data_IF_380101174623
#
_entry.id   IF_380101174623
#
_cell.length_a   1.000
_cell.length_b   1.000
_cell.length_c   1.000
_cell.angle_alpha   90.00
_cell.angle_beta   90.00
_cell.angle_gamma   90.00
#
_symmetry.space_group_name_H-M   'P 1'
#
loop_
_entity.id
_entity.type
_entity.pdbx_description
1 polymer ?
#
# COMPACT_ATOMS: atom_id res chain seq x y z
N UNK A 1 -0.85 -15.56 56.08
CA UNK A 1 -2.24 -15.34 54.65
C UNK A 1 -0.48 -14.34 53.60
N UNK A 2 -0.14 -15.26 52.82
CA UNK A 2 0.76 -14.88 51.35
C UNK A 2 -0.08 -13.64 50.58
N UNK A 3 0.44 -12.80 50.30
CA UNK A 3 -0.59 -11.88 49.20
C UNK A 3 0.31 -11.97 47.95
N UNK A 4 -0.16 -12.62 47.20
CA UNK A 4 0.13 -12.91 45.65
C UNK A 4 -0.18 -11.49 45.20
N UNK A 5 1.38 -10.68 44.68
CA UNK A 5 0.75 -9.34 43.96
C UNK A 5 0.72 -9.67 42.73
N UNK A 6 -0.67 -9.76 41.60
CA UNK A 6 -0.45 -10.02 40.38
C UNK A 6 -0.07 -8.58 39.82
N UNK A 7 1.28 -8.55 39.26
CA UNK A 7 1.35 -7.77 38.07
C UNK A 7 0.44 -8.22 36.43
N UNK A 8 -0.08 -7.31 36.97
CA UNK A 8 -1.12 -7.47 34.89
C UNK A 8 0.00 -6.32 34.38
N UNK A 9 1.24 -7.02 33.82
CA UNK A 9 1.81 -6.12 32.63
C UNK A 9 0.79 -5.96 31.50
N UNK A 10 0.44 -4.17 31.54
CA UNK A 10 -0.07 -3.94 30.26
C UNK A 10 1.00 -3.65 29.28
N UNK A 11 0.55 -4.52 28.10
CA UNK A 11 1.08 -5.27 27.10
C UNK A 11 0.94 -4.12 26.51
N UNK A 12 1.61 -3.20 25.88
CA UNK A 12 1.81 -2.13 25.14
C UNK A 12 1.86 -2.56 23.68
N UNK A 13 0.87 -2.43 22.73
CA UNK A 13 0.52 -2.54 21.63
C UNK A 13 1.64 -1.70 20.64
N UNK A 14 2.61 -1.98 20.85
CA UNK A 14 3.63 -1.09 19.77
C UNK A 14 3.00 -1.49 18.67
N UNK A 15 2.56 -0.31 17.86
CA UNK A 15 2.34 -0.79 16.65
C UNK A 15 3.35 -1.00 15.66
N UNK A 16 3.78 -2.18 15.72
CA UNK A 16 4.80 -2.50 15.05
C UNK A 16 4.59 -2.25 13.46
N UNK A 17 5.42 -2.30 12.48
CA UNK A 17 5.23 -2.00 10.91
C UNK A 17 5.21 -0.39 10.91
N UNK A 18 4.56 -0.64 8.92
CA UNK A 18 4.54 0.64 8.79
C UNK A 18 2.95 1.22 8.02
N UNK A 19 3.20 2.33 7.93
CA UNK A 19 2.12 2.72 7.14
C UNK A 19 1.96 4.01 6.43
N UNK A 20 1.04 4.66 5.49
CA UNK A 20 0.91 5.78 4.38
C UNK A 20 0.39 6.78 5.14
N UNK A 21 1.29 7.93 5.36
CA UNK A 21 1.26 8.70 6.20
C UNK A 21 1.16 10.09 5.14
N UNK A 22 1.49 9.62 3.88
CA UNK A 22 1.09 11.12 2.82
C UNK A 22 0.81 10.31 1.40
N UNK A 23 -0.07 10.61 0.50
CA UNK A 23 -1.68 11.31 1.09
C UNK A 23 -2.23 10.24 2.56
N UNK A 24 -2.61 10.89 3.46
CA UNK A 24 -2.87 10.20 4.60
C UNK A 24 -3.65 9.31 4.40
N UNK A 25 -3.58 8.02 4.90
CA UNK A 25 -4.40 6.52 4.99
C UNK A 25 -5.94 7.00 5.54
N UNK A 26 -6.98 6.28 5.01
CA UNK A 26 -8.15 6.58 5.78
C UNK A 26 -7.94 5.66 7.33
N UNK A 27 -8.71 6.38 8.26
CA UNK A 27 -8.57 5.88 9.70
C UNK A 27 -7.21 5.81 10.15
N UNK A 28 -6.10 6.69 9.58
CA UNK A 28 -4.63 7.58 9.84
C UNK A 28 -5.27 8.08 10.78
N UNK A 29 -4.58 8.40 11.99
CA UNK A 29 -4.03 9.21 13.24
C UNK A 29 -3.84 10.26 12.27
N UNK A 30 -2.99 10.36 11.10
CA UNK A 30 -2.68 11.33 9.74
C UNK A 30 -3.46 11.79 9.29
N UNK A 31 -4.65 11.43 9.10
CA UNK A 31 -5.95 11.64 8.05
C UNK A 31 -6.84 13.01 9.02
N UNK A 32 -6.88 13.84 8.36
CA UNK A 32 -7.77 14.82 9.15
C UNK A 32 -9.17 14.70 9.72
N UNK A 33 -9.88 13.70 8.75
CA UNK A 33 -11.05 13.07 8.56
C UNK A 33 -11.44 12.26 8.99
N UNK A 34 -10.21 11.50 9.77
CA UNK A 34 -10.53 10.37 10.80
C UNK A 34 -11.44 10.30 12.07
N UNK A 35 -10.92 12.16 12.63
CA UNK A 35 -11.60 11.98 14.04
C UNK A 35 -11.37 10.94 15.23
N UNK A 36 -12.32 10.24 15.71
CA UNK A 36 -12.25 9.52 16.54
C UNK A 36 -11.56 7.65 16.59
N UNK A 37 -12.38 7.96 14.92
CA UNK A 37 -12.50 6.49 14.32
C UNK A 37 -10.81 5.66 14.17
N UNK A 38 -10.00 6.41 14.47
CA UNK A 38 -8.55 5.75 14.58
C UNK A 38 -8.15 4.16 14.43
N UNK A 39 -7.72 3.62 13.67
CA UNK A 39 -7.31 2.43 13.57
C UNK A 39 -5.86 2.42 14.00
N UNK A 40 -5.78 1.66 15.49
CA UNK A 40 -4.46 2.14 16.07
C UNK A 40 -3.84 0.50 15.34
N UNK A 41 -4.33 -0.37 14.53
CA UNK A 41 -3.73 -1.49 13.62
C UNK A 41 -3.70 -0.92 12.06
N UNK A 42 -3.69 0.20 11.76
CA UNK A 42 -3.28 0.49 10.78
C UNK A 42 -2.53 -0.01 9.76
N UNK A 43 -1.04 -0.21 10.59
CA UNK A 43 0.04 -0.69 10.07
C UNK A 43 0.15 -2.04 9.74
N UNK A 44 -0.90 -3.07 10.70
CA UNK A 44 -0.51 -4.44 10.31
C UNK A 44 -0.60 -4.61 9.04
N UNK A 45 -0.33 -6.18 8.05
CA UNK A 45 -0.69 -6.56 7.02
C UNK A 45 -2.26 -6.44 7.15
N UNK A 46 -2.49 -7.04 5.28
CA UNK A 46 -4.17 -7.37 5.66
C UNK A 46 -4.20 -8.76 5.93
N UNK A 47 -5.24 -9.21 6.33
CA UNK A 47 -5.65 -10.56 6.57
C UNK A 47 -5.08 -12.01 5.62
N UNK A 48 -4.19 -13.12 5.95
CA UNK A 48 -4.00 -13.69 5.10
C UNK A 48 -5.00 -14.61 4.33
N UNK A 49 -6.78 -14.47 4.88
CA UNK A 49 -7.52 -14.68 3.87
C UNK A 49 -8.08 -13.85 2.93
N UNK A 50 -7.75 -12.46 2.94
CA UNK A 50 -8.06 -11.85 1.91
C UNK A 50 -9.02 -10.78 2.54
N UNK A 51 -9.65 -11.22 3.96
CA UNK A 51 -11.21 -10.70 4.18
C UNK A 51 -10.95 -9.51 4.15
N UNK A 52 -10.56 -8.90 4.60
CA UNK A 52 -10.01 -7.38 4.73
C UNK A 52 -9.75 -6.34 3.11
N UNK A 53 -9.00 -7.05 2.15
CA UNK A 53 -8.71 -7.03 0.86
C UNK A 53 -10.08 -6.17 0.09
N UNK A 54 -9.68 -4.92 -0.68
CA UNK A 54 -8.66 -4.05 -0.59
C UNK A 54 -8.81 -3.00 0.95
N UNK A 55 -8.06 -2.20 0.59
CA UNK A 55 -7.37 -0.93 1.56
C UNK A 55 -8.31 -1.05 3.33
N UNK A 56 -8.07 -2.43 3.84
CA UNK A 56 -8.10 -3.09 4.99
C UNK A 56 -10.21 -2.62 5.45
N UNK A 57 -10.76 -2.96 3.81
CA UNK A 57 -12.19 -2.21 3.84
C UNK A 57 -12.50 -1.29 3.84
N UNK A 58 -11.37 -0.50 3.89
CA UNK A 58 -11.98 1.21 4.56
C UNK A 58 -12.09 1.85 3.47
N UNK A 59 -11.83 1.08 2.13
CA UNK A 59 -12.34 2.18 0.81
C UNK A 59 -13.78 1.98 0.75
N UNK A 60 -14.36 1.69 1.13
CA UNK A 60 -16.30 2.23 1.64
C UNK A 60 -15.97 3.44 2.23
N UNK A 61 -15.01 4.15 2.29
CA UNK A 61 -15.44 5.50 3.27
C UNK A 61 -15.63 6.48 2.24
N UNK A 62 -14.95 6.32 0.68
CA UNK A 62 -14.97 7.15 -0.52
C UNK A 62 -16.30 7.64 -0.44
N UNK A 63 -15.96 9.30 -0.38
CA UNK A 63 -17.32 10.14 -0.76
C UNK A 63 -18.39 10.12 0.58
N UNK A 64 -17.73 9.71 1.12
CA UNK A 64 -18.30 10.01 2.98
C UNK A 64 -17.71 11.00 3.27
N UNK A 65 -18.57 12.06 4.41
CA UNK A 65 -17.70 12.82 5.17
C UNK A 65 -16.06 12.20 6.03
N UNK A 66 -15.79 11.11 6.52
CA UNK A 66 -15.22 10.81 6.68
C UNK A 66 -14.03 10.52 6.12
N UNK A 67 -14.23 10.07 4.39
CA UNK A 67 -13.43 9.52 3.84
C UNK A 67 -13.23 10.95 2.06
N UNK A 68 -13.21 12.27 3.02
CA UNK A 68 -12.82 13.67 2.33
C UNK A 68 -11.80 13.16 1.67
N UNK A 69 -11.66 13.93 0.51
CA UNK A 69 -10.16 14.11 -0.09
C UNK A 69 -9.00 14.45 0.70
N UNK A 70 -8.37 14.13 0.90
CA UNK A 70 -6.25 15.06 1.27
C UNK A 70 -5.83 14.72 0.77
N UNK A 71 -5.78 15.08 -0.56
CA UNK A 71 -5.03 15.59 -1.81
C UNK A 71 -5.23 15.58 -2.86
N UNK A 72 -5.09 16.78 -3.84
CA UNK A 72 -5.52 17.21 -5.02
C UNK A 72 -4.53 17.28 -5.92
N UNK A 73 -4.49 16.23 -7.01
CA UNK A 73 -3.34 16.55 -8.21
C UNK A 73 -4.11 16.46 -9.47
N UNK A 74 -2.99 16.88 -10.52
CA UNK A 74 -3.26 17.05 -11.65
C UNK A 74 -2.56 15.99 -12.79
N UNK A 75 -2.79 15.84 -13.53
CA UNK A 75 -2.47 14.77 -14.59
C UNK A 75 -1.50 15.11 -15.10
N UNK A 76 0.22 14.38 -15.43
CA UNK A 76 0.83 14.77 -15.53
C UNK A 76 1.93 15.47 -14.42
N UNK A 77 1.32 15.35 -13.39
CA UNK A 77 2.36 15.88 -12.28
C UNK A 77 2.99 15.03 -11.25
N UNK A 78 4.26 15.27 -10.82
CA UNK A 78 4.83 14.75 -10.26
C UNK A 78 4.57 15.16 -8.70
N UNK A 79 4.38 13.59 -7.79
CA UNK A 79 4.04 13.29 -6.38
C UNK A 79 4.74 12.82 -5.72
N UNK A 80 4.79 12.77 -4.36
CA UNK A 80 5.28 11.01 -3.66
C UNK A 80 4.51 10.77 -2.39
N UNK A 81 4.68 9.57 -2.61
CA UNK A 81 3.79 9.09 -1.12
C UNK A 81 4.89 9.10 -0.18
N UNK A 82 4.85 9.08 1.64
CA UNK A 82 5.29 8.55 2.48
C UNK A 82 5.20 7.83 3.20
N UNK A 83 5.94 7.00 3.66
CA UNK A 83 5.78 5.77 4.28
C UNK A 83 6.70 6.28 5.80
N UNK A 84 5.73 5.67 6.52
CA UNK A 84 6.26 6.17 8.03
C UNK A 84 6.01 4.45 9.13
N UNK A 85 6.91 4.47 9.84
CA UNK A 85 6.89 3.60 10.72
C UNK A 85 8.37 2.92 11.31
N UNK A 86 8.68 1.98 11.78
CA UNK A 86 9.56 1.56 12.90
C UNK A 86 10.16 -0.17 12.31
N UNK A 87 9.37 -0.86 11.25
CA UNK A 87 9.53 -2.09 11.19
C UNK A 87 9.41 -2.44 9.80
N UNK A 88 10.22 -2.09 8.92
CA UNK A 88 10.28 -1.79 7.44
C UNK A 88 11.02 -3.47 6.68
N UNK A 89 11.14 -4.46 7.97
CA UNK A 89 11.26 -5.65 7.68
C UNK A 89 11.91 -5.93 6.40
N UNK A 90 13.43 -4.90 6.49
CA UNK A 90 14.57 -5.17 5.22
C UNK A 90 14.04 -4.02 3.94
N UNK A 91 13.08 -3.87 4.40
CA UNK A 91 12.58 -2.75 2.78
C UNK A 91 11.26 -4.50 2.14
N UNK A 92 11.57 -4.63 0.95
CA UNK A 92 10.50 -5.10 0.10
C UNK A 92 10.22 -4.61 -1.60
N UNK A 93 9.54 -4.90 -1.56
CA UNK A 93 8.90 -4.12 -2.64
C UNK A 93 7.30 -3.40 -2.89
N UNK A 94 7.55 -2.31 -3.26
CA UNK A 94 5.80 -1.92 -3.22
C UNK A 94 5.46 -1.29 -4.72
N UNK A 95 4.05 -0.80 -4.95
CA UNK A 95 3.29 -0.40 -5.98
C UNK A 95 2.29 0.56 -5.22
N UNK A 96 2.65 1.89 -6.25
CA UNK A 96 1.69 3.08 -6.02
C UNK A 96 0.91 3.02 -7.22
N UNK A 97 -0.82 2.67 -7.01
CA UNK A 97 -1.58 2.49 -7.43
C UNK A 97 -3.06 3.63 -7.23
N UNK A 98 -3.92 3.54 -8.54
CA UNK A 98 -4.96 4.49 -8.80
C UNK A 98 -6.12 3.55 -8.52
N UNK A 99 -7.42 3.57 -7.94
CA UNK A 99 -8.79 3.19 -8.48
C UNK A 99 -9.60 4.39 -8.76
N UNK A 100 -10.34 4.40 -9.98
CA UNK A 100 -11.60 4.69 -10.36
C UNK A 100 -12.51 4.50 -10.21
N UNK A 101 -12.68 3.38 -9.46
CA UNK A 101 -14.09 2.50 -9.89
C UNK A 101 -14.20 1.73 -8.27
N UNK A 102 -13.77 2.61 -7.38
CA UNK A 102 -14.36 2.65 -5.61
C UNK A 102 -13.60 1.31 -4.86
N UNK A 103 -12.08 1.15 -5.69
CA UNK A 103 -11.67 0.07 -5.24
C UNK A 103 -11.78 -1.58 -5.92
N UNK A 104 -12.39 -1.59 -6.96
CA UNK A 104 -12.92 -2.97 -7.91
C UNK A 104 -11.54 -3.09 -8.35
N UNK A 105 -10.57 -2.57 -8.81
CA UNK A 105 -9.71 -2.39 -9.56
C UNK A 105 -8.53 -1.38 -9.53
N UNK A 106 -7.33 -1.46 -9.14
CA UNK A 106 -6.06 -0.27 -9.10
C UNK A 106 -4.86 -0.27 -9.69
N UNK A 107 -4.96 0.88 -10.53
CA UNK A 107 -4.04 0.75 -11.72
C UNK A 107 -2.95 1.00 -11.39
N UNK A 108 -1.42 0.01 -11.69
CA UNK A 108 -0.40 0.76 -11.09
C UNK A 108 0.29 1.70 -11.74
N UNK A 109 0.93 2.42 -11.16
CA UNK A 109 1.16 3.69 -11.94
C UNK A 109 2.88 4.08 -11.49
N UNK A 110 3.55 3.32 -10.42
CA UNK A 110 4.41 3.15 -10.25
C UNK A 110 5.23 1.67 -9.38
N UNK A 111 5.99 1.03 -9.80
CA UNK A 111 6.43 0.21 -9.07
C UNK A 111 7.77 0.35 -8.30
N UNK A 112 8.14 0.40 -6.32
CA UNK A 112 9.44 -0.06 -6.56
C UNK A 112 9.82 -1.30 -5.98
N UNK A 113 11.12 -1.61 -7.12
CA UNK A 113 11.70 -3.25 -6.75
C UNK A 113 12.62 -3.21 -5.98
N UNK A 114 12.17 -3.13 -4.30
CA UNK A 114 13.59 -3.28 -3.82
C UNK A 114 13.68 -1.62 -2.69
N UNK A 115 13.82 -2.13 -1.51
CA UNK A 115 14.25 -0.92 -1.02
C UNK A 115 13.24 -0.08 -0.63
N UNK A 116 11.72 -0.38 -0.06
CA UNK A 116 10.66 -0.34 -0.07
C UNK A 116 9.76 -0.88 0.89
N UNK A 117 9.32 0.14 2.17
CA UNK A 117 9.57 1.13 2.74
C UNK A 117 11.27 0.54 3.69
N UNK A 118 11.49 2.01 3.80
CA UNK A 118 12.64 1.88 4.99
C UNK A 118 12.14 2.75 6.09
N UNK A 119 13.10 2.33 7.08
CA UNK A 119 12.83 2.79 8.93
C UNK A 119 12.65 4.37 8.49
N UNK A 120 11.66 5.03 9.77
CA UNK A 120 11.64 6.03 9.92
C UNK A 120 10.19 6.62 8.09
N UNK A 121 10.09 7.97 8.50
CA UNK A 121 9.94 8.80 7.22
C UNK A 121 10.10 8.59 5.53
N UNK A 122 9.66 7.73 5.03
CA UNK A 122 10.44 7.24 3.57
C UNK A 122 9.27 8.22 2.65
N UNK A 123 9.77 8.59 1.38
CA UNK A 123 9.13 9.37 0.13
C UNK A 123 9.68 8.93 -0.96
N UNK A 124 8.83 8.25 -1.66
CA UNK A 124 8.55 7.59 -3.09
C UNK A 124 8.02 8.59 -4.22
N UNK A 125 8.83 8.57 -4.98
CA UNK A 125 8.32 9.87 -6.29
C UNK A 125 7.28 8.93 -7.18
N UNK A 126 6.67 9.37 -7.92
CA UNK A 126 5.85 9.09 -8.92
C UNK A 126 5.27 9.79 -9.71
N UNK A 127 4.93 9.87 -10.94
CA UNK A 127 3.91 10.91 -11.82
C UNK A 127 2.88 10.08 -12.65
N UNK A 128 1.67 11.00 -12.34
CA UNK A 128 0.41 10.77 -12.94
C UNK A 128 0.92 10.60 -14.76
N UNK A 129 -0.19 9.58 -15.24
CA UNK A 129 -0.04 9.94 -16.29
C UNK A 129 -1.01 11.11 -16.84
N UNK A 130 -0.58 11.21 -18.25
CA UNK A 130 -1.18 12.31 -18.50
C UNK A 130 -2.71 12.90 -19.13
N UNK A 131 -2.91 11.09 -18.50
CA UNK A 131 -4.59 11.01 -19.27
C UNK A 131 -5.55 10.33 -17.88
N UNK A 132 -4.90 10.44 -17.10
CA UNK A 132 -5.48 10.67 -15.62
C UNK A 132 -6.49 10.90 -15.68
N UNK A 133 -7.84 10.22 -15.11
CA UNK A 133 -9.04 10.72 -15.37
C UNK A 133 -9.38 11.41 -14.17
N UNK A 134 -10.06 12.67 -14.74
CA UNK A 134 -10.28 13.60 -13.61
C UNK A 134 -11.67 12.92 -12.84
N UNK A 135 -11.71 13.26 -11.49
CA UNK A 135 -12.39 12.90 -10.44
C UNK A 135 -12.15 13.00 -9.10
N UNK A 136 -12.90 11.97 -8.51
CA UNK A 136 -12.30 11.43 -7.15
C UNK A 136 -12.03 9.98 -7.44
N UNK A 137 -10.46 9.80 -6.89
CA UNK A 137 -9.87 8.22 -6.56
C UNK A 137 -9.44 8.12 -5.51
N UNK A 138 -9.31 6.57 -5.39
CA UNK A 138 -8.30 6.00 -4.63
C UNK A 138 -7.01 6.14 -4.95
N UNK A 139 -6.14 6.20 -3.89
CA UNK A 139 -4.57 6.20 -4.23
C UNK A 139 -4.35 4.74 -2.96
N UNK A 140 -3.21 4.05 -3.54
CA UNK A 140 -2.75 2.97 -2.68
C UNK A 140 -1.55 2.90 -2.35
N UNK A 141 -1.07 2.97 -1.10
CA UNK A 141 0.76 2.25 -1.49
C UNK A 141 -0.15 0.87 -0.83
N UNK A 142 0.67 -0.14 -1.46
CA UNK A 142 0.70 -2.09 -1.55
C UNK A 142 2.47 -2.08 -1.32
N UNK A 143 2.64 -2.71 -0.19
CA UNK A 143 3.70 -3.58 -0.10
C UNK A 143 3.90 -4.56 0.11
N UNK A 144 4.87 -5.30 0.08
CA UNK A 144 5.33 -6.97 0.27
C UNK A 144 6.77 -6.91 0.70
N UNK A 145 6.49 -7.37 1.84
CA UNK A 145 7.83 -7.58 3.00
C UNK A 145 8.94 -8.32 2.64
N UNK A 146 10.38 -7.83 2.90
CA UNK A 146 11.60 -8.87 2.39
C UNK A 146 11.44 -9.68 3.79
N UNK A 147 11.85 -9.73 4.67
CA UNK A 147 11.74 -10.42 6.32
C UNK A 147 10.26 -10.92 6.93
N UNK A 148 10.34 -11.85 7.27
CA UNK A 148 8.94 -12.12 8.35
C UNK A 148 7.92 -13.37 7.55
N UNK A 149 7.06 -13.27 8.38
CA UNK A 149 5.49 -13.33 7.46
C UNK A 149 5.36 -13.13 5.98
N UNK A 150 4.95 -13.77 5.17
CA UNK A 150 4.84 -13.67 3.92
C UNK A 150 3.36 -12.83 3.71
N UNK A 151 3.23 -11.15 3.84
CA UNK A 151 2.76 -10.52 3.93
C UNK A 151 2.27 -9.20 2.97
N UNK A 152 0.74 -9.18 2.47
CA UNK A 152 0.83 -7.64 1.99
C UNK A 152 0.13 -6.77 2.88
N UNK A 153 0.79 -5.60 2.69
CA UNK A 153 0.54 -4.03 3.73
C UNK A 153 -0.36 -3.38 2.54
N UNK A 154 -1.59 -2.93 2.84
CA UNK A 154 -1.90 -1.92 2.45
C UNK A 154 -2.70 -0.90 3.08
N UNK A 155 -2.58 0.55 2.34
CA UNK A 155 -3.03 1.41 3.05
C UNK A 155 -3.64 2.40 1.59
N UNK A 156 -4.77 3.03 2.08
CA UNK A 156 -5.50 3.97 0.72
C UNK A 156 -5.70 5.26 1.24
N UNK A 157 -5.62 6.12 0.40
CA UNK A 157 -5.98 7.37 0.55
C UNK A 157 -7.39 7.89 -0.42
N UNK A 158 -8.24 8.97 0.11
CA UNK A 158 -9.04 9.82 -1.01
C UNK A 158 -8.35 10.83 -1.79
N UNK A 159 -8.34 10.63 -2.92
CA UNK A 159 -7.26 11.96 -3.67
C UNK A 159 -8.63 12.67 -4.41
N UNK A 160 -8.53 13.69 -4.73
CA UNK A 160 -9.12 14.66 -6.26
C UNK A 160 -8.01 14.66 -7.28
N UNK A 161 -8.21 14.10 -8.55
CA UNK A 161 -7.58 14.30 -9.52
C UNK A 161 -8.43 15.37 -10.61
N UNK A 162 -8.24 16.81 -10.71
CA UNK A 162 -7.97 17.70 -11.58
C UNK A 162 -8.34 17.10 -12.78
N UNK A 163 -9.17 18.46 -13.15
CA UNK A 163 -9.75 18.44 -14.66
C UNK A 163 -8.28 18.86 -15.62
N UNK A 164 -7.89 17.58 -16.45
CA UNK A 164 -6.78 17.56 -17.40
C UNK A 164 -7.05 18.63 -18.53
N UNK A 165 -5.78 19.19 -19.40
CA UNK A 165 -6.12 19.77 -20.64
C UNK A 165 -6.05 18.54 -21.70
N UNK A 166 -6.40 19.37 -23.03
CA UNK A 166 -6.18 18.49 -24.09
C UNK A 166 -5.38 17.01 -24.18
N UNK A 167 -5.97 16.05 -23.95
CA UNK A 167 -5.53 14.55 -24.19
C UNK A 167 -5.01 14.48 -25.95
N UNK A 168 -3.52 14.23 -25.79
CA UNK A 168 -2.83 14.27 -26.86
C UNK A 168 -1.71 13.03 -26.76
N UNK A 169 -1.80 12.18 -27.34
CA UNK A 169 -0.75 11.39 -27.24
C UNK A 169 0.08 10.72 -26.00
N UNK A 170 -0.66 9.91 -24.59
CA UNK A 170 0.66 9.55 -23.99
C UNK A 170 0.97 8.60 -24.29
N UNK A 171 2.15 8.37 -24.30
CA UNK A 171 2.63 6.74 -24.72
C UNK A 171 2.70 5.87 -23.45
N UNK A 172 2.26 6.04 -22.35
CA UNK A 172 1.82 4.87 -21.26
C UNK A 172 0.48 5.51 -21.06
N UNK A 173 -0.77 5.08 -21.50
CA UNK A 173 -1.75 5.73 -21.34
C UNK A 173 -2.09 4.79 -19.83
N UNK A 174 -2.76 5.22 -19.02
CA UNK A 174 -3.88 4.75 -17.68
C UNK A 174 -4.35 3.25 -18.07
N UNK A 175 -5.03 3.53 -19.38
CA UNK A 175 -5.49 2.20 -19.82
C UNK A 175 -5.04 0.93 -19.90
N UNK A 176 -3.75 1.15 -20.37
CA UNK A 176 -2.60 0.14 -20.89
C UNK A 176 -1.78 -0.22 -19.51
N UNK A 177 -2.11 0.66 -18.57
CA UNK A 177 -1.30 0.05 -16.85
C UNK A 177 -1.85 -1.19 -16.84
N UNK A 178 -1.07 -2.16 -16.14
CA UNK A 178 -1.39 -3.17 -15.78
C UNK A 178 -2.06 -3.03 -14.14
N UNK A 179 -2.71 -3.72 -14.25
CA UNK A 179 -3.95 -3.95 -12.37
C UNK A 179 -2.44 -3.95 -11.29
N UNK A 180 -2.74 -3.53 -10.28
CA UNK A 180 -2.18 -3.69 -9.20
C UNK A 180 -1.76 -5.38 -8.56
N UNK A 181 -0.56 -5.63 -8.27
CA UNK A 181 -0.41 -6.83 -7.89
C UNK A 181 -0.88 -7.15 -6.36
N UNK A 182 -1.28 -8.34 -6.57
CA UNK A 182 -2.00 -8.71 -5.68
C UNK A 182 -1.66 -10.65 -5.12
N UNK A 183 -1.04 -10.57 -3.61
CA UNK A 183 -0.69 -11.74 -3.01
C UNK A 183 -0.41 -12.05 -1.69
N UNK A 184 -0.29 -12.70 -0.65
CA UNK A 184 -0.42 -13.47 0.29
C UNK A 184 -1.79 -13.40 1.08
N UNK A 185 -2.93 -13.30 0.43
CA UNK A 185 -4.20 -12.92 1.05
C UNK A 185 -5.60 -13.46 0.47
N UNK A 186 -4.85 -15.22 -0.03
CA UNK A 186 -5.67 -16.42 -0.01
C UNK A 186 -6.64 -16.41 -1.22
N UNK A 187 -5.32 -15.64 -2.71
CA UNK A 187 -5.91 -15.83 -3.79
C UNK A 187 -4.67 -16.87 -4.58
N UNK A 188 -4.20 -17.40 -3.77
CA UNK A 188 -2.93 -18.78 -4.34
C UNK A 188 -2.08 -17.92 -4.96
N UNK A 189 -1.59 -16.76 -4.55
CA UNK A 189 -0.19 -16.45 -5.39
C UNK A 189 0.32 -15.95 -3.64
N UNK A 190 1.50 -15.81 -3.76
CA UNK A 190 2.62 -15.83 -3.20
C UNK A 190 3.82 -14.80 -3.27
N UNK A 191 4.66 -14.60 -2.59
CA UNK A 191 6.32 -13.90 -2.19
C UNK A 191 7.18 -14.94 -1.42
N UNK A 192 8.10 -14.86 -2.14
CA UNK A 192 9.13 -15.58 -0.61
C UNK A 192 9.98 -14.65 0.25
N UNK A 193 10.32 -15.38 1.15
CA UNK A 193 11.08 -14.32 2.56
C UNK A 193 12.70 -14.60 1.55
N UNK A 194 13.19 -13.38 2.48
CA UNK A 194 14.43 -13.15 1.48
C UNK A 194 15.15 -12.72 0.36
N UNK A 195 13.74 -12.03 -0.25
CA UNK A 195 14.17 -11.71 -1.84
C UNK A 195 12.68 -10.61 -1.93
N UNK A 196 13.35 -9.05 -2.58
CA UNK A 196 12.41 -8.34 -2.96
C UNK A 196 11.42 -9.33 -4.35
N UNK A 197 10.00 -8.76 -3.93
CA UNK A 197 9.26 -9.61 -5.32
C UNK A 197 9.67 -8.72 -6.42
N UNK A 198 9.97 -9.30 -7.42
CA UNK A 198 9.49 -8.88 -9.30
C UNK A 198 8.13 -9.21 -9.73
N UNK A 199 7.64 -7.83 -9.45
CA UNK A 199 6.46 -7.70 -9.87
C UNK A 199 6.33 -8.17 -11.55
N UNK A 200 5.02 -9.13 -11.61
CA UNK A 200 5.28 -9.50 -13.21
C UNK A 200 5.23 -8.89 -14.25
N UNK A 201 3.78 -7.93 -13.98
CA UNK A 201 3.78 -6.50 -14.35
C UNK A 201 3.63 -5.25 -13.81
N UNK A 202 4.96 -4.77 -14.16
CA UNK A 202 5.45 -3.77 -13.53
C UNK A 202 4.51 -2.34 -13.60
N UNK A 203 4.39 -2.23 -14.87
CA UNK A 203 3.83 -1.10 -15.52
C UNK A 203 5.30 -0.06 -16.51
N UNK A 204 4.90 0.30 -16.87
CA UNK A 204 5.99 1.36 -17.42
C UNK A 204 6.94 2.13 -16.56
N UNK A 205 6.92 2.72 -16.03
CA UNK A 205 7.88 3.36 -14.56
C UNK A 205 7.97 2.78 -13.46
N UNK A 206 9.11 2.19 -13.02
CA UNK A 206 9.61 1.32 -12.25
C UNK A 206 11.07 2.03 -12.03
N UNK A 207 11.18 1.98 -10.43
CA UNK A 207 12.43 2.20 -9.38
C UNK A 207 12.97 0.60 -9.50
N UNK A 208 13.92 0.72 -9.66
CA UNK A 208 14.78 -0.79 -9.34
C UNK A 208 16.08 -0.53 -8.05
N UNK A 209 15.80 -1.04 -7.36
CA UNK A 209 16.78 -0.91 -6.24
C UNK A 209 17.00 -2.31 -5.27
N UNK A 210 17.00 -3.35 -5.73
CA UNK A 210 17.04 -4.54 -4.83
C UNK A 210 18.32 -5.25 -5.85
N UNK A 211 18.68 -5.96 -4.54
CA UNK A 211 19.95 -6.63 -4.98
C UNK A 211 19.78 -8.01 -5.15
N UNK A 212 18.59 -8.60 -5.02
CA UNK A 212 18.09 -9.62 -5.11
C UNK A 212 16.36 -9.85 -5.34
N UNK A 213 15.80 -10.44 -6.30
CA UNK A 213 14.56 -10.42 -6.67
C UNK A 213 14.08 -11.33 -6.96
N UNK A 214 12.59 -11.76 -7.31
CA UNK A 214 12.47 -13.16 -7.65
C UNK A 214 10.89 -12.92 -7.81
N UNK A 215 10.59 -13.64 -9.19
CA UNK A 215 8.68 -13.41 -9.07
C UNK A 215 8.02 -14.21 -8.08
N UNK A 216 6.65 -14.22 -8.51
CA UNK A 216 5.53 -14.33 -7.04
C UNK A 216 5.61 -16.08 -7.87
N UNK A 217 5.41 -16.82 -6.69
CA UNK A 217 4.74 -18.18 -6.83
C UNK A 217 3.14 -18.79 -7.09
N UNK A 218 2.83 -19.63 -7.69
CA UNK A 218 1.68 -19.78 -7.60
C UNK A 218 0.81 -21.20 -7.03
N UNK A 219 -0.17 -21.41 -6.43
CA UNK A 219 -0.57 -22.44 -5.65
C UNK A 219 -0.80 -22.28 -3.95
N UNK A 220 -0.37 -23.63 -3.74
CA UNK A 220 -0.11 -23.74 -2.29
C UNK A 220 1.37 -23.25 -1.95
N UNK A 221 1.58 -22.01 -2.04
CA UNK A 221 3.21 -22.08 -1.39
C UNK A 221 2.79 -22.27 0.25
N UNK A 222 3.88 -23.14 0.46
CA UNK A 222 4.29 -23.28 1.55
C UNK A 222 4.40 -22.42 2.84
N UNK A 223 3.32 -22.09 3.57
CA UNK A 223 3.78 -21.39 5.07
C UNK A 223 4.52 -22.66 5.63
N UNK A 224 6.16 -22.47 5.25
CA UNK A 224 6.85 -23.43 5.60
C UNK A 224 8.11 -22.47 5.95
N UNK A 225 8.09 -21.92 7.05
CA UNK A 225 9.41 -21.48 7.45
C UNK A 225 10.86 -22.80 7.23
N UNK A 226 11.61 -22.24 6.97
CA UNK A 226 12.77 -23.03 7.14
C UNK A 226 12.92 -24.37 7.11
N UNK A 227 13.10 -24.74 5.53
CA UNK A 227 14.23 -25.88 5.65
C UNK A 227 15.76 -25.68 6.25
#
# INVERSE_FOLDING_TARGET
>A
MKVLAILAGAFGLASAHMELKNPPAFRSSYNPNTGGDVDYDIRSPLEASGSNFPCKGYHKLLGTPKGKSVATWSPGGTYSMTITGNTPHKGGSCQASLSFDRGSTFKVIHSYIGNCPVMGDSSYSFTLPHDTPAGEALFAWSWFNWEGNREMYMNCAAITIKAGGKKRGASNPISSRPNMFVANVGNGVCTYEGVDVEFPQPGPDVTRNSRKSKPPGQGSCGWGGVA
#
